data_IF_610742495414
#
_entry.id   IF_610742495414
#
_cell.length_a   1.000
_cell.length_b   1.000
_cell.length_c   1.000
_cell.angle_alpha   90.00
_cell.angle_beta   90.00
_cell.angle_gamma   90.00
#
_symmetry.space_group_name_H-M   'P 1'
#
loop_
_entity.id
_entity.type
_entity.pdbx_description
1 polymer ?
#
# COMPACT_ATOMS: atom_id res chain seq x y z
N UNK A 1 3.89 17.01 0.88
CA UNK A 1 2.83 17.01 0.05
C UNK A 1 1.97 16.46 0.65
N UNK A 2 0.76 16.49 0.22
CA UNK A 2 -0.58 15.56 0.86
C UNK A 2 0.05 14.07 0.62
N UNK A 3 0.34 13.62 -0.18
CA UNK A 3 1.12 12.27 -0.59
C UNK A 3 2.05 11.81 0.56
N UNK A 4 2.76 12.22 1.17
CA UNK A 4 3.83 12.50 2.39
C UNK A 4 2.98 12.50 3.66
N UNK A 5 1.53 13.59 3.54
CA UNK A 5 1.37 13.31 5.40
C UNK A 5 0.29 11.86 5.00
N UNK A 6 -0.47 11.74 4.25
CA UNK A 6 -0.87 10.15 4.45
C UNK A 6 0.15 9.01 4.82
N UNK A 7 1.30 8.89 4.02
CA UNK A 7 2.03 8.14 3.83
C UNK A 7 2.63 7.76 5.33
N UNK A 8 2.76 9.17 6.30
CA UNK A 8 3.25 9.01 7.82
C UNK A 8 1.88 8.77 8.55
N UNK A 9 0.85 8.80 8.29
CA UNK A 9 -0.35 7.71 8.96
C UNK A 9 -0.61 6.10 9.00
N UNK A 10 0.18 5.50 8.10
CA UNK A 10 0.30 3.97 7.68
C UNK A 10 1.93 3.78 9.03
N UNK A 11 1.54 2.77 9.42
CA UNK A 11 2.09 1.86 10.86
C UNK A 11 3.83 1.49 9.95
N UNK A 12 4.37 1.86 10.80
CA UNK A 12 5.69 0.92 10.41
C UNK A 12 6.27 -0.59 10.58
N UNK A 13 5.33 -0.99 10.90
CA UNK A 13 5.25 -2.79 10.77
C UNK A 13 5.42 -3.03 9.80
N UNK A 14 6.51 -3.97 9.99
CA UNK A 14 7.56 -4.76 8.58
C UNK A 14 5.81 -5.74 8.06
N UNK A 15 5.48 -5.49 6.68
CA UNK A 15 4.73 -6.82 6.04
C UNK A 15 3.43 -6.36 6.18
N UNK A 16 2.99 -4.53 6.85
CA UNK A 16 1.41 -4.55 7.17
C UNK A 16 0.56 -4.39 5.92
N UNK A 17 -0.72 -4.77 5.42
CA UNK A 17 -0.76 -4.66 4.52
C UNK A 17 -1.81 -3.47 4.77
N UNK A 18 -2.54 -2.47 4.01
CA UNK A 18 -3.60 -1.55 3.77
C UNK A 18 -4.43 -2.11 4.97
N UNK A 19 -5.42 -3.20 4.61
CA UNK A 19 -6.13 -3.67 5.64
C UNK A 19 -6.12 -3.97 7.28
N UNK A 20 -5.11 -4.02 7.45
CA UNK A 20 -4.67 -4.17 9.03
C UNK A 20 -4.38 -2.69 9.43
N UNK A 21 -4.01 -1.70 8.27
CA UNK A 21 -3.52 -0.57 8.93
C UNK A 21 -4.76 0.78 9.21
N UNK A 22 -5.75 0.47 8.35
CA UNK A 22 -7.11 0.85 7.94
C UNK A 22 -7.99 0.33 9.49
N UNK A 23 -7.40 -1.05 10.27
CA UNK A 23 -8.26 -1.41 11.53
C UNK A 23 -7.65 -0.64 12.30
N UNK A 24 -6.28 -0.75 12.46
CA UNK A 24 -4.82 0.15 13.62
C UNK A 24 -5.48 1.37 13.72
N UNK A 25 -5.50 2.43 12.37
CA UNK A 25 -5.38 3.83 12.20
C UNK A 25 -6.50 4.17 12.60
N UNK A 26 -7.90 4.65 13.23
CA UNK A 26 -8.90 5.23 13.13
C UNK A 26 -8.86 6.36 11.63
N UNK A 27 -8.08 6.98 11.85
CA UNK A 27 -8.18 8.25 11.08
C UNK A 27 -7.86 8.01 9.27
N UNK A 28 -6.93 7.08 9.42
CA UNK A 28 -6.75 6.19 8.18
C UNK A 28 -8.28 5.80 7.09
N UNK A 29 -8.82 5.13 8.35
CA UNK A 29 -9.85 4.38 8.02
C UNK A 29 -11.32 5.48 7.59
N UNK A 30 -11.31 6.86 8.14
CA UNK A 30 -12.25 7.82 8.27
C UNK A 30 -11.77 8.74 7.01
N UNK A 31 -10.76 8.63 6.68
CA UNK A 31 -9.89 9.31 4.89
C UNK A 31 -10.52 8.57 4.22
N UNK A 32 -10.45 7.00 4.04
CA UNK A 32 -10.79 6.08 3.18
C UNK A 32 -12.25 6.35 2.77
N UNK A 33 -13.31 6.42 4.11
CA UNK A 33 -14.73 6.56 3.41
C UNK A 33 -15.34 8.17 3.20
N UNK A 34 -14.20 9.09 3.02
CA UNK A 34 -14.42 10.17 2.54
C UNK A 34 -14.51 10.12 1.15
N UNK A 35 -15.24 11.40 0.42
CA UNK A 35 -15.46 11.66 -0.71
C UNK A 35 -14.86 12.05 -1.60
N UNK A 36 -13.47 12.50 -0.22
CA UNK A 36 -12.18 13.49 -1.16
C UNK A 36 -11.06 12.91 -1.93
N UNK A 37 -10.21 13.86 -2.53
CA UNK A 37 -9.10 13.28 -3.28
C UNK A 37 -8.01 11.87 -2.69
N UNK A 38 -8.08 12.08 -1.21
CA UNK A 38 -7.77 11.03 -0.47
C UNK A 38 -8.14 10.00 -0.34
N UNK A 39 -9.21 10.20 0.22
CA UNK A 39 -10.22 8.80 0.18
C UNK A 39 -10.23 8.22 -0.98
N UNK A 40 -10.28 8.65 -2.22
CA UNK A 40 -10.36 7.99 -3.42
C UNK A 40 -8.96 7.44 -3.88
N UNK A 41 -8.00 8.09 -3.34
CA UNK A 41 -6.61 7.88 -3.07
C UNK A 41 -6.39 6.77 -2.70
N UNK A 42 -6.72 6.35 -1.42
CA UNK A 42 -6.59 5.39 -0.33
C UNK A 42 -7.35 4.00 -1.23
N UNK A 43 -8.82 4.74 -1.64
CA UNK A 43 -9.47 3.28 -2.18
C UNK A 43 -8.67 2.54 -3.69
N UNK A 44 -7.94 3.66 -4.27
CA UNK A 44 -7.45 2.83 -5.14
C UNK A 44 -6.33 2.29 -5.07
N UNK A 45 -5.59 3.02 -4.09
CA UNK A 45 -4.18 2.03 -3.15
C UNK A 45 -4.51 0.97 -2.83
N UNK A 46 -5.90 0.41 -2.20
CA UNK A 46 -6.13 -0.83 -2.05
C UNK A 46 -6.45 -1.60 -3.05
N UNK A 47 -6.95 -1.37 -4.01
CA UNK A 47 -7.18 -2.53 -5.65
C UNK A 47 -5.58 -2.46 -5.68
N UNK A 48 -4.76 -1.46 -5.83
CA UNK A 48 -3.05 -1.56 -6.24
C UNK A 48 -1.91 -2.55 -5.64
N UNK A 49 -2.35 -3.24 -4.38
CA UNK A 49 -1.79 -3.63 -3.77
C UNK A 49 -1.34 -4.48 -3.41
N UNK A 50 -0.02 -5.43 -3.65
CA UNK A 50 0.87 -6.46 -3.73
C UNK A 50 0.32 -6.28 -5.22
N UNK A 51 0.40 -5.62 -6.40
CA UNK A 51 0.55 -5.63 -7.51
C UNK A 51 1.75 -5.86 -8.50
N UNK A 52 2.05 -6.69 -9.47
CA UNK A 52 3.25 -6.69 -9.57
C UNK A 52 4.18 -5.15 -10.40
N UNK A 53 4.75 -4.07 -9.83
CA UNK A 53 5.17 -3.14 -10.55
C UNK A 53 6.34 -3.37 -11.49
N UNK A 54 7.63 -4.04 -11.24
CA UNK A 54 8.16 -4.13 -12.62
C UNK A 54 9.21 -5.72 -12.63
N UNK A 55 9.67 -6.17 -13.30
CA UNK A 55 10.77 -7.24 -12.78
C UNK A 55 11.83 -6.81 -12.14
N UNK A 56 12.47 -7.80 -11.58
CA UNK A 56 13.51 -7.38 -10.45
C UNK A 56 14.81 -7.64 -11.13
N UNK A 57 15.28 -6.17 -10.36
CA UNK A 57 16.60 -5.96 -10.54
C UNK A 57 18.05 -6.53 -10.89
N UNK A 58 17.50 -7.86 -9.88
CA UNK A 58 18.53 -9.19 -9.90
C UNK A 58 17.98 -10.31 -9.82
N UNK A 59 18.64 -11.21 -10.29
CA UNK A 59 18.51 -12.40 -10.72
C UNK A 59 18.32 -13.43 -9.15
N UNK A 60 16.98 -14.40 -9.23
CA UNK A 60 17.09 -14.76 -7.85
C UNK A 60 17.65 -15.82 -7.86
N UNK A 61 18.16 -16.66 -9.08
CA UNK A 61 18.66 -18.18 -9.32
C UNK A 61 18.23 -18.00 -10.47
N UNK A 62 18.95 -19.36 -10.48
CA UNK A 62 19.16 -20.48 -11.97
C UNK A 62 18.45 -21.33 -12.13
N UNK A 63 17.84 -21.47 -13.33
CA UNK A 63 16.80 -22.75 -13.40
C UNK A 63 17.86 -23.58 -14.41
N UNK A 64 18.05 -24.92 -14.31
CA UNK A 64 18.64 -25.82 -14.93
C UNK A 64 17.18 -27.03 -15.90
N UNK A 65 16.82 -26.86 -17.08
CA UNK A 65 16.35 -28.01 -17.44
C UNK A 65 17.09 -28.69 -18.10
N UNK A 66 16.35 -30.22 -18.98
CA UNK A 66 17.18 -31.00 -19.16
C UNK A 66 17.72 -31.15 -20.76
#
# INVERSE_FOLDING_TARGET
SDADRLAKLVPETIGISLEEAFKEVNELKQIKESESLEGRTLQMAETLEGSVRNTGIHAAGIIIAP
#
